data_IF_709310021064
#
_entry.id   IF_709310021064
#
_cell.length_a   1.000
_cell.length_b   1.000
_cell.length_c   1.000
_cell.angle_alpha   90.00
_cell.angle_beta   90.00
_cell.angle_gamma   90.00
#
_symmetry.space_group_name_H-M   'P 1'
#
loop_
_entity.id
_entity.type
_entity.pdbx_description
1 polymer ?
#
# COMPACT_ATOMS: atom_id res chain seq x y z
N UNK A 1 11.06 27.41 12.92
CA UNK A 1 12.50 27.76 13.12
C UNK A 1 12.61 28.96 14.32
N UNK A 2 12.25 30.10 13.66
CA UNK A 2 12.61 31.13 15.07
C UNK A 2 11.62 31.38 16.19
N UNK A 3 10.69 30.56 16.15
CA UNK A 3 9.79 31.02 17.45
C UNK A 3 10.99 29.86 18.44
N UNK A 4 11.42 28.86 18.25
CA UNK A 4 11.87 28.15 19.39
C UNK A 4 13.48 28.09 19.82
N UNK A 5 14.17 29.27 19.05
CA UNK A 5 15.76 29.15 19.32
C UNK A 5 15.43 30.23 20.59
N UNK A 6 14.44 31.50 20.39
CA UNK A 6 14.19 32.04 21.65
C UNK A 6 13.83 31.42 23.38
N UNK A 7 13.24 30.01 22.93
CA UNK A 7 12.96 29.78 24.46
C UNK A 7 13.71 28.56 24.45
N UNK A 8 14.72 28.11 23.93
CA UNK A 8 15.45 27.12 23.93
C UNK A 8 17.35 27.22 24.34
N UNK A 9 17.50 28.92 23.88
CA UNK A 9 18.80 28.87 23.90
C UNK A 9 20.00 27.73 23.23
N UNK A 10 19.76 27.05 22.08
CA UNK A 10 19.94 26.04 21.33
C UNK A 10 20.36 26.93 19.71
N UNK A 11 21.46 26.45 19.19
CA UNK A 11 21.34 26.69 17.55
C UNK A 11 20.38 26.26 16.85
N UNK A 12 19.62 26.60 15.69
CA UNK A 12 19.16 26.44 14.81
C UNK A 12 18.70 25.16 14.51
N UNK A 13 19.90 24.50 14.01
CA UNK A 13 20.69 23.14 13.20
C UNK A 13 20.19 22.17 14.15
N UNK A 14 20.40 22.23 15.49
CA UNK A 14 20.13 21.53 16.74
C UNK A 14 18.87 21.47 16.87
N UNK A 15 17.77 22.40 16.85
CA UNK A 15 16.52 22.27 16.69
C UNK A 15 15.50 21.85 15.13
N UNK A 16 16.38 21.69 14.10
CA UNK A 16 15.99 21.20 12.83
C UNK A 16 16.21 19.26 13.03
N UNK A 17 17.15 19.11 13.51
CA UNK A 17 17.89 17.93 13.29
C UNK A 17 17.26 16.76 14.39
N UNK A 18 16.70 17.56 15.80
CA UNK A 18 15.97 17.01 16.64
C UNK A 18 14.49 16.76 16.08
N UNK A 19 13.96 17.88 15.66
CA UNK A 19 12.68 18.01 14.77
C UNK A 19 12.37 17.10 13.54
N UNK A 20 13.39 16.58 12.68
CA UNK A 20 13.27 16.21 11.69
C UNK A 20 13.99 14.73 11.87
N UNK A 21 14.61 14.14 12.99
CA UNK A 21 14.41 12.60 13.83
C UNK A 21 13.17 12.37 14.52
N UNK A 22 12.56 13.05 15.40
CA UNK A 22 11.36 12.89 15.98
C UNK A 22 9.99 12.36 14.81
N UNK A 23 10.17 13.31 13.65
CA UNK A 23 9.17 13.65 12.41
C UNK A 23 9.34 11.79 11.86
N UNK A 24 10.95 11.60 11.81
CA UNK A 24 11.05 10.72 11.38
C UNK A 24 10.85 8.94 11.46
N UNK A 25 11.37 9.27 13.34
CA UNK A 25 11.22 8.15 14.48
C UNK A 25 9.38 7.78 14.43
N UNK A 26 8.30 8.65 14.62
CA UNK A 26 7.16 8.44 14.59
C UNK A 26 6.24 8.26 13.69
N UNK A 27 7.16 8.77 11.94
CA UNK A 27 6.50 8.10 10.80
C UNK A 27 6.74 7.07 10.70
N UNK A 28 7.99 6.33 10.68
CA UNK A 28 8.39 5.08 10.01
C UNK A 28 7.76 4.27 11.41
N UNK A 29 7.69 4.30 12.52
CA UNK A 29 7.22 3.59 13.78
C UNK A 29 5.82 3.38 13.05
N UNK A 30 4.82 4.81 13.10
CA UNK A 30 3.54 4.42 12.52
C UNK A 30 3.35 3.57 11.42
N UNK A 31 4.20 4.02 10.29
CA UNK A 31 4.07 2.93 8.50
C UNK A 31 4.01 1.58 9.10
N UNK A 32 5.46 1.50 9.96
CA UNK A 32 5.24 -0.26 9.89
C UNK A 32 4.28 -0.71 11.15
N UNK A 33 4.27 -0.34 11.90
CA UNK A 33 2.61 -0.84 12.78
C UNK A 33 4.08 -1.06 14.08
N UNK A 34 4.47 -0.64 14.47
CA UNK A 34 5.91 -1.40 15.27
C UNK A 34 4.98 -1.79 16.49
N UNK A 35 5.12 -2.84 17.45
CA UNK A 35 4.77 -3.23 18.21
C UNK A 35 5.24 -2.21 19.60
N UNK A 36 4.60 -1.89 20.76
CA UNK A 36 5.05 -1.42 22.24
C UNK A 36 6.07 -1.84 22.46
N UNK A 37 6.56 -2.76 22.24
CA UNK A 37 7.98 -3.52 22.62
C UNK A 37 8.68 -3.40 22.06
N UNK A 38 8.84 -3.63 20.35
CA UNK A 38 9.72 -3.29 20.02
C UNK A 38 10.29 -2.23 19.41
N UNK A 39 9.37 -1.00 19.66
CA UNK A 39 9.68 0.30 19.82
C UNK A 39 10.28 0.63 20.95
N UNK A 40 10.26 0.27 21.99
CA UNK A 40 10.81 -0.01 23.39
C UNK A 40 12.53 -0.14 23.16
N UNK A 41 12.72 -1.31 22.68
CA UNK A 41 13.84 -1.80 22.24
C UNK A 41 14.58 -1.10 21.06
N UNK A 42 14.02 -0.69 20.31
CA UNK A 42 14.36 0.26 19.37
C UNK A 42 14.92 1.66 19.75
N UNK A 43 14.16 2.51 20.79
CA UNK A 43 14.62 3.29 21.38
C UNK A 43 15.61 3.44 22.32
N UNK A 44 16.08 1.96 23.19
CA UNK A 44 16.76 1.91 24.69
C UNK A 44 18.36 1.82 23.44
N UNK A 45 18.31 1.45 22.50
CA UNK A 45 19.63 1.52 21.61
C UNK A 45 20.36 2.98 21.58
N UNK A 46 19.19 4.31 21.42
CA UNK A 46 19.84 5.18 21.48
C UNK A 46 20.42 6.15 22.11
N UNK A 47 20.30 5.15 23.99
CA UNK A 47 21.06 5.93 24.91
C UNK A 47 20.15 6.63 25.75
N UNK A 48 18.72 7.24 25.64
CA UNK A 48 18.22 8.04 26.15
C UNK A 48 18.35 8.06 27.54
N UNK A 49 17.50 8.53 28.88
CA UNK A 49 17.33 8.71 29.88
C UNK A 49 15.89 7.39 30.09
N UNK A 50 15.43 6.97 30.72
CA UNK A 50 14.24 5.45 30.69
C UNK A 50 12.95 6.96 30.99
N UNK A 51 13.04 7.90 31.19
CA UNK A 51 12.25 9.03 31.30
C UNK A 51 11.60 9.41 29.76
N UNK A 52 12.53 9.70 29.45
CA UNK A 52 12.25 10.43 27.47
C UNK A 52 11.65 8.79 27.06
N UNK A 53 12.25 7.86 27.31
CA UNK A 53 12.13 6.93 26.67
C UNK A 53 10.57 6.34 26.98
N UNK A 54 9.98 6.78 28.22
CA UNK A 54 8.33 6.59 28.33
C UNK A 54 7.61 7.45 27.78
N UNK A 55 8.01 8.29 27.88
CA UNK A 55 7.59 9.76 27.21
C UNK A 55 7.51 9.38 25.50
N UNK A 56 8.29 9.09 25.24
CA UNK A 56 8.64 9.15 23.48
C UNK A 56 7.52 7.69 23.21
N UNK A 57 7.38 6.72 23.80
CA UNK A 57 6.54 5.76 23.82
C UNK A 57 4.86 5.82 24.31
N UNK A 58 4.71 6.73 24.77
CA UNK A 58 3.31 7.41 25.13
C UNK A 58 2.92 8.31 23.81
N UNK A 59 3.54 8.81 23.59
CA UNK A 59 3.19 9.97 22.53
C UNK A 59 3.19 9.51 21.12
N UNK A 60 3.97 8.49 20.66
CA UNK A 60 4.02 7.25 19.66
C UNK A 60 2.40 6.65 19.93
N UNK A 61 1.83 6.11 21.32
CA UNK A 61 0.56 4.98 21.28
C UNK A 61 -0.32 6.14 21.00
N UNK A 62 0.04 7.53 21.50
CA UNK A 62 -1.34 8.32 21.46
C UNK A 62 -1.28 8.99 19.62
N UNK A 63 -0.54 9.22 19.27
CA UNK A 63 -0.19 9.95 17.62
C UNK A 63 -0.25 9.14 16.59
N UNK A 64 0.15 7.57 16.66
CA UNK A 64 0.11 6.63 15.86
C UNK A 64 -1.16 6.25 15.31
N UNK A 65 -2.55 6.90 15.50
CA UNK A 65 -3.27 6.54 14.78
C UNK A 65 -3.78 7.24 13.34
N UNK A 66 -3.43 8.86 14.09
CA UNK A 66 -3.41 10.42 13.54
C UNK A 66 -2.77 10.21 12.37
N UNK A 67 -1.18 9.86 12.73
CA UNK A 67 -0.06 9.64 11.94
C UNK A 67 -0.74 9.13 10.46
N UNK A 68 -1.24 8.33 10.90
CA UNK A 68 -1.52 6.66 10.05
C UNK A 68 -2.86 7.39 8.67
N UNK A 69 -3.41 7.71 9.79
CA UNK A 69 -4.90 8.49 8.80
C UNK A 69 -4.38 9.60 7.91
N UNK A 70 -3.43 10.20 8.41
CA UNK A 70 -2.87 11.23 7.12
C UNK A 70 -1.89 10.55 6.13
N UNK A 71 -1.10 9.59 6.58
CA UNK A 71 -0.25 8.63 5.87
C UNK A 71 -1.22 8.36 4.88
N UNK A 72 -2.31 7.54 5.02
CA UNK A 72 -3.64 6.61 4.32
C UNK A 72 -4.11 7.89 3.18
N UNK A 73 -4.22 9.05 3.28
CA UNK A 73 -4.79 9.96 2.96
C UNK A 73 -3.94 10.14 1.48
N UNK A 74 -2.59 10.47 1.76
CA UNK A 74 -1.48 10.78 1.57
C UNK A 74 -1.17 9.97 0.16
N UNK A 75 -1.39 8.74 0.31
CA UNK A 75 -1.32 7.49 -0.48
C UNK A 75 -2.04 7.13 -1.40
N UNK A 76 -2.13 7.60 -2.92
CA UNK A 76 -3.13 6.98 -4.12
C UNK A 76 -4.13 6.54 -3.60
N UNK A 77 -5.55 6.15 -3.47
CA UNK A 77 -6.44 5.10 -3.43
C UNK A 77 -6.24 4.31 -4.73
N UNK A 78 -5.79 3.24 -5.21
CA UNK A 78 -5.85 2.06 -5.89
C UNK A 78 -6.94 1.33 -5.40
N UNK A 79 -8.17 1.11 -6.75
CA UNK A 79 -9.40 0.49 -6.50
C UNK A 79 -8.60 -0.76 -6.01
N UNK A 80 -9.69 -1.52 -5.04
CA UNK A 80 -8.69 -2.83 -4.58
C UNK A 80 -9.82 -3.79 -5.32
N UNK A 81 -9.46 -5.07 -6.06
CA UNK A 81 -10.44 -6.00 -6.18
C UNK A 81 -11.13 -6.69 -5.37
N UNK A 82 -12.67 -6.68 -5.64
CA UNK A 82 -13.68 -7.58 -4.90
C UNK A 82 -13.86 -8.73 -5.69
N UNK A 83 -14.63 -8.84 -6.42
CA UNK A 83 -15.15 -10.19 -7.42
C UNK A 83 -14.90 -10.30 -8.85
N UNK A 84 -14.99 -11.16 -9.80
CA UNK A 84 -15.26 -11.40 -10.68
C UNK A 84 -16.17 -12.32 -11.46
N UNK A 85 -17.12 -11.77 -12.21
CA UNK A 85 -18.02 -13.28 -12.84
C UNK A 85 -17.86 -13.23 -14.26
N UNK A 86 -18.07 -14.33 -14.84
CA UNK A 86 -17.42 -14.42 -15.66
C UNK A 86 -18.55 -15.30 -17.13
N UNK A 87 -18.20 -15.03 -18.00
CA UNK A 87 -19.49 -15.85 -19.15
C UNK A 87 -18.42 -16.65 -20.29
N UNK A 88 -18.85 -18.05 -20.52
CA UNK A 88 -18.21 -18.02 -21.93
C UNK A 88 -19.82 -18.50 -22.79
N UNK A 89 -19.72 -17.49 -23.72
CA UNK A 89 -20.81 -17.49 -25.14
C UNK A 89 -19.82 -18.40 -26.30
N UNK A 90 -20.83 -19.11 -26.59
CA UNK A 90 -20.20 -19.79 -28.06
C UNK A 90 -21.41 -20.27 -28.81
N UNK A 91 -20.85 -18.99 -30.21
CA UNK A 91 -21.40 -19.16 -31.33
C UNK A 91 -21.38 -20.44 -32.31
N UNK A 92 -22.03 -21.86 -32.66
CA UNK A 92 -22.01 -22.46 -33.13
C UNK A 92 -22.51 -22.56 -34.62
N UNK A 93 -23.12 -21.74 -35.53
CA UNK A 93 -23.38 -21.59 -36.05
C UNK A 93 -23.95 -19.99 -36.01
N UNK A 94 -24.07 -19.21 -37.61
CA UNK A 94 -25.12 -18.42 -38.02
C UNK A 94 -26.10 -18.36 -39.26
N UNK A 95 -27.10 -17.68 -39.47
CA UNK A 95 -27.77 -17.91 -40.25
C UNK A 95 -27.11 -18.03 -42.04
N UNK A 96 -25.99 -17.20 -42.03
CA UNK A 96 -25.08 -17.25 -43.54
C UNK A 96 -24.16 -18.39 -43.74
N UNK A 97 -23.60 -19.17 -42.04
CA UNK A 97 -22.17 -20.11 -41.97
C UNK A 97 -23.30 -20.64 -40.78
N UNK A 98 -23.45 -21.96 -41.19
CA UNK A 98 -23.49 -23.17 -40.28
C UNK A 98 -22.35 -24.02 -39.74
N UNK A 99 -21.62 -23.50 -39.81
CA UNK A 99 -20.50 -24.84 -39.18
C UNK A 99 -19.10 -23.48 -39.09
N UNK A 100 -19.43 -22.88 -37.44
CA UNK A 100 -18.99 -21.66 -37.35
C UNK A 100 -18.63 -21.88 -35.48
N UNK A 101 -17.57 -21.99 -35.33
CA UNK A 101 -17.51 -22.19 -33.79
C UNK A 101 -16.72 -21.23 -33.19
N UNK A 102 -17.04 -19.98 -32.83
CA UNK A 102 -16.87 -18.17 -32.10
C UNK A 102 -17.18 -18.54 -31.13
N UNK A 103 -16.10 -19.27 -30.12
CA UNK A 103 -16.17 -18.63 -28.29
C UNK A 103 -15.90 -17.29 -27.75
N UNK A 104 -16.57 -16.56 -26.96
CA UNK A 104 -16.47 -15.21 -26.69
C UNK A 104 -16.48 -15.29 -25.12
N UNK A 105 -15.66 -14.58 -24.31
CA UNK A 105 -15.66 -14.98 -22.82
C UNK A 105 -15.91 -13.40 -22.25
N UNK A 106 -17.11 -13.05 -21.91
CA UNK A 106 -17.03 -12.09 -20.96
C UNK A 106 -16.57 -11.96 -19.67
N UNK A 107 -15.76 -11.02 -18.76
CA UNK A 107 -15.25 -10.49 -17.78
C UNK A 107 -16.22 -9.45 -17.53
N UNK A 108 -16.64 -9.78 -15.76
CA UNK A 108 -17.27 -9.16 -14.75
C UNK A 108 -16.33 -8.79 -14.11
N UNK A 109 -15.45 -7.53 -13.74
CA UNK A 109 -14.64 -7.37 -12.84
C UNK A 109 -15.27 -5.77 -11.98
N UNK A 110 -15.47 -6.52 -10.06
CA UNK A 110 -15.84 -5.74 -9.33
C UNK A 110 -14.99 -5.26 -8.69
N UNK A 111 -14.51 -3.71 -8.16
CA UNK A 111 -13.68 -3.50 -7.86
C UNK A 111 -14.15 -2.13 -6.81
N UNK A 112 -13.48 -2.00 -5.19
CA UNK A 112 -14.19 -1.32 -4.41
C UNK A 112 -13.26 -0.17 -5.03
N UNK A 113 -13.69 1.47 -4.74
CA UNK A 113 -13.04 2.64 -4.47
C UNK A 113 -13.55 3.35 -3.23
N UNK A 114 -13.28 3.61 -2.18
CA UNK A 114 -13.46 4.35 -1.39
C UNK A 114 -15.38 4.06 -1.00
N UNK A 115 -15.74 3.11 -0.48
CA UNK A 115 -17.37 2.56 -0.50
C UNK A 115 -18.18 2.86 -2.12
N UNK A 116 -17.30 2.99 -3.08
CA UNK A 116 -18.21 2.85 -4.40
C UNK A 116 -17.59 1.97 -5.03
N UNK A 117 -18.99 0.61 -5.59
CA UNK A 117 -18.45 -0.48 -6.34
C UNK A 117 -18.58 -0.33 -7.92
N UNK A 118 -17.37 -0.48 -8.23
CA UNK A 118 -17.22 -0.01 -9.67
C UNK A 118 -17.26 -1.06 -10.41
N UNK A 119 -17.77 -1.54 -11.36
CA UNK A 119 -17.94 -2.68 -12.32
C UNK A 119 -17.13 -2.86 -13.76
N UNK A 120 -16.50 -2.97 -13.96
CA UNK A 120 -15.67 -3.39 -15.55
C UNK A 120 -15.69 -4.35 -16.27
N UNK A 121 -16.55 -4.14 -17.43
CA UNK A 121 -16.76 -5.22 -18.27
C UNK A 121 -15.83 -5.32 -19.31
N UNK A 122 -15.39 -6.79 -19.68
CA UNK A 122 -14.90 -7.09 -20.98
C UNK A 122 -14.94 -8.38 -21.65
N UNK A 123 -14.37 -8.11 -22.98
CA UNK A 123 -15.40 -9.07 -23.37
C UNK A 123 -13.85 -9.70 -24.24
N UNK A 124 -13.22 -10.93 -24.49
CA UNK A 124 -12.42 -11.52 -24.24
C UNK A 124 -12.54 -12.70 -25.85
N UNK A 125 -11.66 -13.46 -26.46
CA UNK A 125 -11.80 -14.86 -27.28
C UNK A 125 -10.94 -15.36 -25.88
N UNK A 126 -10.74 -16.74 -25.91
CA UNK A 126 -9.85 -17.98 -24.97
C UNK A 126 -8.60 -17.92 -25.39
N UNK A 127 -7.93 -17.59 -26.22
CA UNK A 127 -6.50 -17.25 -26.57
C UNK A 127 -6.07 -16.06 -25.95
N UNK A 128 -6.45 -15.19 -26.33
CA UNK A 128 -6.51 -13.75 -25.25
C UNK A 128 -5.95 -13.78 -24.14
N UNK A 129 -7.71 -14.38 -23.35
CA UNK A 129 -7.46 -14.89 -21.87
C UNK A 129 -6.65 -15.63 -21.75
N UNK A 130 -5.78 -17.07 -22.05
CA UNK A 130 -4.84 -17.51 -21.60
C UNK A 130 -3.79 -16.53 -21.77
N UNK A 131 -3.43 -15.53 -22.82
CA UNK A 131 -2.55 -15.00 -22.57
C UNK A 131 -2.58 -14.46 -21.19
N UNK A 132 -3.40 -13.46 -20.92
CA UNK A 132 -4.10 -12.78 -19.74
C UNK A 132 -2.88 -13.54 -18.43
N UNK A 133 -3.98 -14.47 -18.40
CA UNK A 133 -3.62 -15.36 -17.37
C UNK A 133 -2.13 -15.44 -16.92
N UNK A 134 -1.02 -16.01 -17.94
CA UNK A 134 0.29 -16.35 -18.41
C UNK A 134 0.88 -14.86 -17.33
N UNK A 135 0.53 -13.72 -18.12
CA UNK A 135 0.75 -12.41 -18.27
C UNK A 135 0.98 -11.54 -15.95
N UNK A 136 -0.22 -12.29 -15.73
CA UNK A 136 -0.88 -12.03 -14.44
C UNK A 136 0.32 -13.28 -13.25
N UNK A 137 0.53 -14.23 -13.98
CA UNK A 137 1.06 -15.05 -13.33
C UNK A 137 2.63 -14.75 -13.45
N UNK A 138 3.26 -14.40 -14.36
CA UNK A 138 4.18 -13.32 -14.65
C UNK A 138 4.62 -12.86 -13.61
N UNK A 139 3.51 -11.70 -13.83
CA UNK A 139 3.88 -10.35 -12.99
C UNK A 139 4.31 -10.92 -11.23
N UNK A 140 3.00 -11.88 -10.47
CA UNK A 140 3.29 -12.23 -9.77
C UNK A 140 4.66 -13.19 -9.20
N UNK A 141 4.77 -13.97 -10.27
CA UNK A 141 6.78 -14.45 -10.07
C UNK A 141 7.54 -13.14 -9.79
N UNK A 142 7.25 -12.31 -10.51
CA UNK A 142 7.94 -10.65 -10.53
C UNK A 142 8.19 -10.16 -9.25
N UNK A 143 7.29 -10.13 -8.39
CA UNK A 143 7.39 -9.93 -7.35
C UNK A 143 7.91 -10.80 -6.04
N UNK A 144 8.35 -12.04 -6.25
CA UNK A 144 9.32 -13.04 -5.70
C UNK A 144 10.37 -12.60 -5.85
N UNK A 145 11.01 -12.14 -7.05
CA UNK A 145 12.32 -11.25 -7.27
C UNK A 145 12.59 -10.50 -6.43
N UNK A 146 14.45 -10.54 -6.12
CA UNK A 146 15.41 -9.91 -4.79
C UNK A 146 14.43 -8.44 -5.07
N UNK A 147 14.47 -7.95 -6.58
CA UNK A 147 14.63 -6.14 -6.86
C UNK A 147 13.20 -5.95 -6.75
N UNK A 148 12.02 -6.61 -6.87
CA UNK A 148 10.60 -6.43 -6.49
C UNK A 148 10.49 -6.35 -4.62
N UNK A 149 11.56 -7.19 -4.42
CA UNK A 149 11.24 -7.52 -3.02
C UNK A 149 12.08 -6.21 -2.20
N UNK A 150 13.06 -5.71 -2.66
CA UNK A 150 13.55 -4.40 -2.17
C UNK A 150 12.94 -3.40 -2.52
N UNK A 151 11.87 -3.33 -3.82
CA UNK A 151 11.16 -2.12 -3.41
C UNK A 151 9.93 -2.56 -2.77
N UNK A 152 9.21 -2.95 -2.47
CA UNK A 152 8.38 -3.30 -1.76
C UNK A 152 8.77 -3.27 -0.25
N UNK A 153 10.03 -4.25 -0.07
CA UNK A 153 10.80 -3.39 1.39
C UNK A 153 10.61 -1.82 1.54
N UNK A 154 11.54 -1.05 0.72
CA UNK A 154 11.28 0.45 0.68
C UNK A 154 9.78 1.21 1.29
N UNK A 155 8.93 0.30 0.34
CA UNK A 155 7.44 1.11 0.61
C UNK A 155 7.07 0.45 1.31
N UNK A 156 6.98 -0.33 2.29
CA UNK A 156 6.80 -0.70 3.87
C UNK A 156 7.28 0.34 4.74
#
# INVERSE_FOLDING_TARGET
CAFFTGKLNIGVDTVQHGVEGLTYLLTESSKLMISEIDFQDSIHVLGFSDELNQLLLQLYLDNRREIRSILSELVPKLPSYHSLEWRLDVQLASRSLRQQIKPVVTLKLHLNQNEDQTAQVLQTDPSTLLHLIQQLEQALGEMKTNHCRRIVRNMK
#
